data_IF_357611900249
#
_entry.id   IF_357611900249
#
_cell.length_a   1.000
_cell.length_b   1.000
_cell.length_c   1.000
_cell.angle_alpha   90.00
_cell.angle_beta   90.00
_cell.angle_gamma   90.00
#
_symmetry.space_group_name_H-M   'P 1'
#
loop_
_entity.id
_entity.type
_entity.pdbx_description
1 polymer ?
#
# COMPACT_ATOMS: atom_id res chain seq x y z
N UNK A 1 5.63 -11.68 26.68
CA UNK A 1 5.41 -9.93 26.10
C UNK A 1 3.79 -10.12 25.98
N UNK A 2 3.10 -9.06 25.94
CA UNK A 2 1.38 -9.21 25.78
C UNK A 2 1.49 -7.64 25.14
N UNK A 3 0.28 -8.11 23.74
CA UNK A 3 -0.24 -6.59 22.91
C UNK A 3 -1.67 -7.17 23.12
N UNK A 4 -2.34 -6.04 23.43
CA UNK A 4 -3.53 -6.20 23.12
C UNK A 4 -4.47 -7.46 24.36
N UNK A 5 -3.41 -7.48 25.64
CA UNK A 5 -3.59 -8.23 26.70
C UNK A 5 -3.33 -9.47 26.20
N UNK A 6 -2.70 -9.49 24.37
CA UNK A 6 -2.60 -11.40 24.19
C UNK A 6 -0.99 -11.29 23.85
N UNK A 7 -0.79 -12.65 24.28
CA UNK A 7 1.02 -13.11 24.33
C UNK A 7 0.99 -13.08 23.08
N UNK A 8 2.10 -12.43 22.73
CA UNK A 8 2.29 -12.15 21.01
C UNK A 8 4.35 -12.79 21.08
N UNK A 9 4.36 -13.43 19.71
CA UNK A 9 5.76 -13.46 18.98
C UNK A 9 5.85 -12.37 18.09
N UNK A 10 6.91 -11.42 17.95
CA UNK A 10 7.77 -10.86 17.31
C UNK A 10 8.53 -10.91 16.89
N UNK A 11 8.11 -10.74 15.31
CA UNK A 11 9.44 -10.93 13.93
C UNK A 11 9.71 -9.31 13.74
N UNK A 12 11.04 -9.74 12.82
CA UNK A 12 11.35 -8.25 12.33
C UNK A 12 12.24 -8.80 11.20
N UNK A 13 11.78 -8.49 9.72
CA UNK A 13 11.67 -8.92 8.80
C UNK A 13 12.85 -7.66 7.67
N UNK A 14 13.84 -7.36 7.95
CA UNK A 14 14.72 -7.09 6.55
C UNK A 14 13.89 -7.61 5.54
N UNK A 15 14.12 -6.74 4.16
CA UNK A 15 14.23 -7.10 2.92
C UNK A 15 14.82 -6.20 2.02
N UNK A 16 15.43 -6.85 1.64
CA UNK A 16 16.20 -6.07 0.20
C UNK A 16 15.70 -6.84 -1.28
N UNK A 17 15.55 -5.64 -1.87
CA UNK A 17 15.10 -6.28 -3.60
C UNK A 17 15.45 -5.23 -4.70
N UNK A 18 16.84 -5.69 -5.58
CA UNK A 18 17.60 -4.92 -6.43
C UNK A 18 16.54 -5.45 -7.67
N UNK A 19 16.23 -4.90 -8.76
CA UNK A 19 15.74 -4.85 -9.94
C UNK A 19 16.33 -4.03 -10.99
N UNK A 20 17.24 -4.85 -12.10
CA UNK A 20 17.44 -4.24 -13.41
C UNK A 20 16.98 -4.59 -14.71
N UNK A 21 16.85 -3.62 -15.52
CA UNK A 21 15.98 -3.54 -16.83
C UNK A 21 16.46 -2.17 -17.78
N UNK A 22 16.61 -2.70 -18.91
CA UNK A 22 17.05 -2.23 -19.42
C UNK A 22 16.32 -2.35 -20.98
N UNK A 23 15.78 -0.86 -20.90
CA UNK A 23 14.40 -0.91 -21.76
C UNK A 23 14.39 0.58 -22.98
N UNK A 24 14.04 -0.17 -24.48
CA UNK A 24 14.12 1.80 -24.77
C UNK A 24 13.19 2.69 -24.13
N UNK A 25 14.15 4.14 -24.24
CA UNK A 25 12.58 5.29 -24.22
C UNK A 25 11.88 5.11 -24.56
N UNK A 26 12.11 5.09 -26.20
CA UNK A 26 10.93 5.41 -26.88
C UNK A 26 10.05 4.52 -27.38
N UNK A 27 9.02 3.95 -26.70
CA UNK A 27 8.06 3.33 -26.80
C UNK A 27 6.63 3.48 -27.44
N UNK A 28 6.59 4.91 -28.20
CA UNK A 28 6.07 5.80 -28.65
C UNK A 28 5.03 5.25 -30.09
N UNK A 29 5.70 3.81 -30.66
CA UNK A 29 5.37 3.57 -31.94
C UNK A 29 4.41 2.41 -31.41
N UNK A 30 4.35 2.01 -30.09
CA UNK A 30 3.64 1.10 -29.45
C UNK A 30 1.90 1.71 -28.98
N UNK A 31 0.98 1.93 -29.33
CA UNK A 31 -0.33 2.19 -28.78
C UNK A 31 -0.51 1.12 -27.90
N UNK A 32 -0.82 2.39 -26.38
CA UNK A 32 -1.55 2.07 -25.22
C UNK A 32 -3.43 1.56 -25.41
N UNK A 33 -2.79 0.03 -24.39
CA UNK A 33 -4.41 -0.29 -25.03
C UNK A 33 -4.94 -0.91 -23.55
N UNK A 34 -3.93 -0.88 -22.38
CA UNK A 34 -3.94 -1.71 -21.24
C UNK A 34 -2.61 -1.27 -20.01
N UNK A 35 -2.10 -0.35 -20.26
CA UNK A 35 -0.89 0.01 -19.45
C UNK A 35 -1.82 1.44 -18.83
N UNK A 36 -1.06 1.25 -17.47
CA UNK A 36 -1.30 2.39 -16.60
C UNK A 36 -0.13 2.33 -15.96
N UNK A 37 -0.11 3.13 -14.34
CA UNK A 37 0.87 3.47 -13.41
C UNK A 37 -0.16 2.79 -12.16
N UNK A 38 0.76 2.55 -11.59
CA UNK A 38 0.49 1.50 -10.10
C UNK A 38 0.36 2.78 -9.02
N UNK A 39 -1.63 2.32 -8.36
CA UNK A 39 -1.47 3.32 -7.32
C UNK A 39 -0.97 2.33 -6.21
N UNK A 40 -0.51 3.38 -5.43
CA UNK A 40 0.45 2.97 -4.72
C UNK A 40 0.09 1.69 -3.14
N UNK A 41 0.82 0.28 -3.44
CA UNK A 41 0.79 -0.23 -2.41
C UNK A 41 2.08 -0.72 -2.40
N UNK A 42 1.97 -1.09 -0.77
CA UNK A 42 3.47 -1.13 0.33
C UNK A 42 4.59 -2.35 -0.67
N UNK A 43 3.79 -3.37 -1.12
CA UNK A 43 4.47 -4.55 -1.93
C UNK A 43 4.77 -3.90 -2.77
N UNK A 44 4.14 -3.12 -3.66
CA UNK A 44 4.69 -2.39 -5.24
C UNK A 44 6.21 -1.94 -5.23
N UNK A 45 6.53 -1.40 -4.13
CA UNK A 45 8.19 -1.57 -3.70
C UNK A 45 9.10 -2.40 -4.34
N UNK A 46 8.84 -3.75 -4.38
CA UNK A 46 9.59 -5.24 -4.77
C UNK A 46 8.93 -5.37 -5.76
N UNK A 47 8.12 -4.19 -6.94
CA UNK A 47 7.98 -4.75 -8.40
C UNK A 47 8.97 -4.57 -9.02
N UNK A 48 9.17 -4.78 -10.24
CA UNK A 48 10.54 -4.70 -11.19
C UNK A 48 9.90 -3.83 -11.99
N UNK A 49 8.99 -3.46 -12.52
CA UNK A 49 7.94 -2.48 -13.59
C UNK A 49 6.89 -1.57 -12.37
N UNK A 50 6.92 -0.10 -13.05
CA UNK A 50 6.01 0.73 -12.33
C UNK A 50 4.87 0.65 -12.76
N UNK A 51 4.66 0.50 -14.56
CA UNK A 51 3.58 0.11 -15.15
C UNK A 51 2.93 -1.01 -15.15
N UNK A 52 1.30 -1.16 -14.95
CA UNK A 52 0.73 -1.92 -15.55
C UNK A 52 0.60 -2.54 -17.06
N UNK A 53 -0.02 -3.65 -17.55
CA UNK A 53 -0.23 -3.78 -18.86
C UNK A 53 1.35 -4.49 -19.21
N UNK A 54 1.33 -4.87 -20.52
CA UNK A 54 2.18 -4.69 -21.73
C UNK A 54 2.64 -4.30 -22.36
N UNK A 55 2.16 -3.17 -22.83
CA UNK A 55 2.38 -1.93 -23.95
C UNK A 55 3.57 -1.04 -23.07
N UNK A 56 3.82 -0.89 -22.34
CA UNK A 56 5.36 -0.30 -21.23
C UNK A 56 5.95 -1.42 -20.51
N UNK A 57 6.97 -1.32 -21.25
CA UNK A 57 7.98 -2.08 -20.37
C UNK A 57 9.03 -0.92 -19.61
N UNK A 58 8.90 -0.66 -18.06
CA UNK A 58 9.95 0.21 -17.45
C UNK A 58 11.03 -0.43 -17.17
N UNK A 59 12.12 1.14 -17.89
CA UNK A 59 13.75 0.70 -17.16
C UNK A 59 13.58 1.05 -16.02
N UNK A 60 15.35 -0.39 -15.42
CA UNK A 60 14.66 -0.12 -13.74
C UNK A 60 16.29 -0.09 -13.54
N UNK A 61 16.92 0.53 -12.42
CA UNK A 61 18.36 0.22 -12.09
C UNK A 61 18.34 0.37 -10.74
N UNK A 62 17.22 -0.13 -9.64
CA UNK A 62 16.97 0.28 -8.69
C UNK A 62 17.25 -0.67 -7.00
N UNK A 63 17.45 -0.21 -6.26
CA UNK A 63 17.23 -1.12 -4.69
C UNK A 63 16.37 -0.66 -4.17
N UNK A 64 15.35 -1.70 -3.38
CA UNK A 64 14.71 -1.32 -2.72
C UNK A 64 14.83 -1.64 -1.29
N UNK A 65 14.54 -1.09 -0.31
CA UNK A 65 15.26 -1.11 0.83
C UNK A 65 13.93 -1.28 1.94
N UNK A 66 13.68 -2.26 2.59
CA UNK A 66 12.17 -2.38 3.97
C UNK A 66 12.53 -2.92 4.65
N UNK A 67 11.50 -2.22 6.05
CA UNK A 67 11.70 -2.60 7.42
C UNK A 67 10.45 -3.50 7.78
N UNK A 68 9.91 -4.45 7.92
CA UNK A 68 8.98 -4.91 8.58
C UNK A 68 8.60 -5.61 9.64
N UNK A 69 7.82 -5.22 10.81
CA UNK A 69 7.64 -5.82 12.20
C UNK A 69 6.16 -6.61 11.70
N UNK A 70 6.05 -7.63 12.57
CA UNK A 70 4.89 -8.13 13.01
C UNK A 70 4.80 -9.05 14.45
N UNK A 71 3.70 -8.76 14.67
CA UNK A 71 2.91 -9.00 16.06
C UNK A 71 2.32 -10.42 16.30
N UNK A 72 2.43 -11.47 16.33
CA UNK A 72 1.28 -12.35 15.94
C UNK A 72 1.22 -13.04 17.30
N UNK A 73 -0.13 -13.28 17.82
CA UNK A 73 -0.65 -14.04 18.74
C UNK A 73 -0.17 -15.43 18.58
N UNK A 74 0.65 -15.60 20.02
CA UNK A 74 1.11 -16.85 20.47
C UNK A 74 0.13 -18.29 20.46
N UNK A 75 -0.88 -18.23 20.85
CA UNK A 75 -1.73 -18.67 20.78
C UNK A 75 -2.62 -19.31 19.35
N UNK A 76 -3.13 -18.65 19.17
CA UNK A 76 -3.72 -18.64 17.81
C UNK A 76 -3.28 -18.53 16.62
N UNK A 77 -2.08 -17.54 16.56
CA UNK A 77 -0.88 -17.94 15.01
C UNK A 77 -1.54 -16.06 14.40
N UNK A 78 -2.47 -16.06 14.66
CA UNK A 78 -2.95 -14.32 13.91
C UNK A 78 -2.20 -13.28 14.17
N UNK A 79 -1.79 -12.59 13.33
CA UNK A 79 -1.42 -11.09 13.08
C UNK A 79 -2.07 -10.20 14.22
N UNK A 80 -1.73 -9.63 14.65
CA UNK A 80 -2.04 -8.49 15.60
C UNK A 80 -1.87 -7.20 15.13
N UNK A 81 -0.50 -7.09 15.05
CA UNK A 81 0.03 -5.32 14.13
C UNK A 81 1.05 -5.73 13.27
N UNK A 82 1.08 -4.73 12.35
CA UNK A 82 1.91 -5.41 11.35
C UNK A 82 2.36 -3.67 11.32
N UNK A 83 3.85 -3.44 11.23
CA UNK A 83 4.71 -1.78 10.63
C UNK A 83 5.52 -2.02 9.64
N UNK A 84 5.21 -1.69 8.30
CA UNK A 84 6.09 -1.95 7.26
C UNK A 84 6.74 -0.12 7.01
N UNK A 85 7.82 -0.08 7.07
CA UNK A 85 8.70 1.08 6.21
C UNK A 85 9.60 0.39 5.33
N UNK A 86 9.45 1.19 4.00
CA UNK A 86 10.86 0.87 2.75
C UNK A 86 10.92 2.81 1.87
N UNK A 87 11.66 2.27 0.83
CA UNK A 87 12.25 2.99 0.42
C UNK A 87 12.87 2.45 -0.96
N UNK A 88 12.48 3.21 -2.36
CA UNK A 88 13.77 3.10 -3.40
C UNK A 88 14.81 3.95 -3.80
N UNK A 89 15.93 2.90 -4.03
CA UNK A 89 16.86 4.09 -4.06
C UNK A 89 17.12 3.61 -6.01
N UNK A 90 17.13 4.76 -6.87
CA UNK A 90 17.39 4.98 -7.94
C UNK A 90 18.41 4.94 -8.35
N UNK A 91 19.78 4.36 -9.01
CA UNK A 91 20.77 4.35 -9.13
C UNK A 91 20.87 5.03 -10.98
N UNK A 92 19.95 4.67 -11.77
CA UNK A 92 19.96 5.66 -13.07
C UNK A 92 18.75 6.12 -13.12
N UNK A 93 18.28 7.71 -14.08
CA UNK A 93 16.89 8.49 -14.28
C UNK A 93 15.80 7.07 -14.78
N UNK A 94 14.93 7.73 -14.66
CA UNK A 94 13.54 6.96 -14.88
C UNK A 94 13.24 7.39 -16.49
N UNK A 95 13.39 6.70 -17.18
CA UNK A 95 13.41 6.91 -19.09
C UNK A 95 11.89 6.58 -19.40
N UNK A 96 11.65 5.87 -19.55
CA UNK A 96 10.35 5.12 -20.27
C UNK A 96 9.15 5.98 -19.42
N UNK A 97 8.54 6.62 -20.49
CA UNK A 97 7.00 7.26 -19.46
C UNK A 97 5.83 6.79 -20.46
N UNK A 98 4.95 7.50 -19.67
CA UNK A 98 3.32 6.94 -20.35
C UNK A 98 2.73 8.38 -20.39
N UNK A 99 2.78 8.78 -21.99
CA UNK A 99 2.09 10.42 -21.90
C UNK A 99 2.88 11.29 -21.43
N UNK A 100 3.73 11.08 -20.69
CA UNK A 100 4.68 11.95 -20.25
C UNK A 100 4.88 11.88 -18.74
N UNK A 101 4.13 10.69 -17.83
CA UNK A 101 3.86 10.08 -16.75
C UNK A 101 5.15 9.41 -16.59
N UNK A 102 5.60 8.90 -15.06
CA UNK A 102 6.38 7.74 -14.39
C UNK A 102 7.43 7.88 -14.57
N UNK A 103 8.39 8.86 -15.53
CA UNK A 103 9.51 8.80 -15.58
C UNK A 103 10.20 10.13 -14.86
N UNK A 104 11.00 10.25 -14.41
CA UNK A 104 12.28 11.24 -13.37
C UNK A 104 13.18 11.13 -12.97
N UNK A 105 14.05 11.77 -12.68
CA UNK A 105 15.72 12.14 -12.51
C UNK A 105 16.03 12.06 -10.79
N UNK A 106 14.72 11.26 -10.02
CA UNK A 106 15.14 11.67 -8.69
C UNK A 106 15.97 10.61 -8.29
N UNK A 107 17.06 10.65 -7.29
CA UNK A 107 17.93 9.36 -6.61
C UNK A 107 16.82 8.25 -5.87
N UNK A 108 16.11 8.86 -5.38
CA UNK A 108 15.29 8.60 -4.32
C UNK A 108 13.68 8.35 -4.33
N UNK A 109 12.68 7.46 -3.45
CA UNK A 109 11.29 7.01 -4.12
C UNK A 109 11.47 8.28 -2.68
N UNK A 110 9.38 8.59 -2.18
CA UNK A 110 9.00 9.31 -1.06
C UNK A 110 9.21 8.07 -0.32
N UNK A 111 9.23 7.96 1.47
CA UNK A 111 9.13 7.16 2.13
C UNK A 111 7.90 5.92 1.77
N UNK A 112 7.48 4.86 2.04
CA UNK A 112 6.73 4.00 1.80
C UNK A 112 6.38 3.58 3.41
N UNK A 113 5.29 4.01 3.58
CA UNK A 113 4.89 3.41 5.32
C UNK A 113 3.69 2.28 5.19
N UNK A 114 3.49 1.47 6.01
CA UNK A 114 2.45 0.67 6.17
C UNK A 114 1.84 0.34 7.68
N UNK A 115 0.92 0.56 8.15
CA UNK A 115 0.54 -0.07 9.53
C UNK A 115 -1.10 -0.65 9.41
N UNK A 116 -0.99 -1.78 9.92
CA UNK A 116 -2.04 -2.82 9.61
C UNK A 116 -2.54 -3.40 11.60
N UNK A 117 -3.54 -2.96 12.23
CA UNK A 117 -4.16 -3.57 13.73
C UNK A 117 -4.87 -4.36 13.71
N UNK A 118 -4.93 -5.10 14.73
CA UNK A 118 -6.02 -5.90 14.79
C UNK A 118 -6.01 -6.12 16.63
N UNK A 119 -6.70 -5.01 17.06
CA UNK A 119 -6.60 -5.01 18.53
C UNK A 119 -7.94 -6.03 19.02
N UNK A 120 -8.86 -6.59 18.11
CA UNK A 120 -10.23 -7.51 18.52
C UNK A 120 -9.99 -8.04 17.07
N UNK A 121 -10.56 -9.77 17.17
CA UNK A 121 -10.84 -10.39 16.34
C UNK A 121 -11.83 -9.29 15.28
N UNK A 122 -12.53 -8.52 15.55
CA UNK A 122 -13.55 -7.76 15.05
C UNK A 122 -13.57 -6.51 14.46
N UNK A 123 -11.99 -5.89 14.50
CA UNK A 123 -11.87 -4.70 14.47
C UNK A 123 -10.60 -4.71 13.65
N UNK A 124 -10.55 -3.78 12.04
CA UNK A 124 -8.98 -3.81 11.77
C UNK A 124 -8.69 -2.23 11.33
N UNK A 125 -7.61 -1.77 11.61
CA UNK A 125 -7.23 -0.71 10.92
C UNK A 125 -6.10 -0.68 10.50
N UNK A 126 -6.28 -0.04 8.87
CA UNK A 126 -5.10 -0.17 8.02
C UNK A 126 -5.06 1.52 7.96
N UNK A 127 -3.88 1.39 7.53
CA UNK A 127 -3.17 3.61 7.48
C UNK A 127 -1.75 3.01 6.51
N UNK A 128 -2.03 3.61 5.59
CA UNK A 128 -1.04 3.32 4.49
C UNK A 128 -0.36 4.75 3.57
N UNK A 129 0.87 5.13 2.88
CA UNK A 129 1.14 5.98 2.49
C UNK A 129 2.57 6.61 1.88
N UNK A 130 2.63 7.26 1.48
CA UNK A 130 4.08 7.63 0.60
C UNK A 130 4.25 9.22 1.37
N UNK A 131 5.48 9.35 2.14
CA UNK A 131 5.71 10.90 2.30
C UNK A 131 7.43 10.98 2.00
N UNK A 132 7.06 12.49 1.31
CA UNK A 132 8.90 13.03 0.93
C UNK A 132 9.37 13.64 1.99
N UNK A 133 10.41 13.17 2.04
CA UNK A 133 11.08 13.91 3.33
C UNK A 133 11.84 15.19 2.91
N UNK A 134 12.23 15.27 1.21
CA UNK A 134 12.70 15.93 0.08
C UNK A 134 11.88 17.68 0.46
N UNK A 135 10.61 16.85 0.14
CA UNK A 135 9.51 18.31 0.17
C UNK A 135 8.74 18.49 1.46
N UNK A 136 8.72 17.54 2.34
CA UNK A 136 8.00 17.37 3.42
C UNK A 136 6.50 16.84 3.58
N UNK A 137 6.03 16.62 2.47
CA UNK A 137 4.78 16.87 2.00
C UNK A 137 3.82 14.57 1.66
N UNK A 138 2.95 14.62 2.23
CA UNK A 138 2.75 13.49 1.81
C UNK A 138 1.86 13.35 0.40
N UNK A 139 2.03 12.74 -0.17
CA UNK A 139 2.02 12.02 -1.78
C UNK A 139 0.64 11.64 -1.92
N UNK A 140 0.72 10.66 -1.39
CA UNK A 140 -0.53 9.46 -1.20
C UNK A 140 -0.95 8.92 0.27
N UNK A 141 -1.93 8.74 0.53
CA UNK A 141 -2.09 8.32 1.99
C UNK A 141 -3.82 7.67 2.02
N UNK A 142 -3.83 6.75 2.66
CA UNK A 142 -4.94 5.75 2.55
C UNK A 142 -5.03 5.40 3.96
N UNK A 143 -6.85 4.95 4.84
CA UNK A 143 -6.54 4.88 6.22
C UNK A 143 -8.00 4.46 6.27
N UNK A 144 -8.24 2.94 6.69
CA UNK A 144 -9.30 2.38 6.99
C UNK A 144 -9.87 1.83 8.25
N UNK A 145 -10.76 2.19 8.84
CA UNK A 145 -11.20 1.57 10.09
C UNK A 145 -12.28 0.58 9.84
N UNK A 146 -12.06 -0.63 9.93
CA UNK A 146 -13.35 -2.18 9.94
C UNK A 146 -13.62 -2.40 11.18
N UNK A 147 -15.02 -2.59 11.47
CA UNK A 147 -15.57 -3.45 12.38
C UNK A 147 -16.50 -4.41 12.08
N UNK A 148 -16.56 -5.24 11.95
CA UNK A 148 -18.27 -6.33 12.23
C UNK A 148 -17.66 -7.10 13.59
N UNK A 149 -19.52 -7.59 13.37
CA UNK A 149 -19.70 -8.73 14.63
C UNK A 149 -19.11 -9.80 14.44
N UNK A 150 -19.06 -11.28 14.75
CA UNK A 150 -18.33 -11.87 14.91
C UNK A 150 -19.11 -13.02 14.01
N UNK A 151 -20.39 -12.74 14.07
CA UNK A 151 -21.30 -13.44 12.49
C UNK A 151 -21.26 -12.37 11.91
N UNK A 152 -20.64 -11.42 11.51
CA UNK A 152 -20.71 -10.50 10.51
C UNK A 152 -22.35 -9.71 10.06
N UNK A 153 -23.08 -10.04 11.04
CA UNK A 153 -24.18 -8.98 10.90
C UNK A 153 -23.92 -7.83 10.67
N UNK A 154 -23.48 -7.34 12.14
CA UNK A 154 -22.93 -5.69 11.69
C UNK A 154 -21.54 -5.71 11.08
N UNK A 155 -21.78 -4.58 10.37
CA UNK A 155 -20.38 -4.54 9.66
C UNK A 155 -20.48 -2.60 9.65
N UNK A 156 -19.07 -1.90 9.75
CA UNK A 156 -19.18 -0.61 9.57
C UNK A 156 -17.51 -0.58 9.55
N UNK A 157 -17.95 0.30 8.25
CA UNK A 157 -16.22 0.86 7.60
C UNK A 157 -15.92 2.17 7.31
N UNK A 158 -14.92 2.89 8.00
CA UNK A 158 -14.69 4.10 7.79
C UNK A 158 -13.51 4.03 7.11
N UNK A 159 -13.54 5.28 5.77
CA UNK A 159 -12.05 5.13 4.48
C UNK A 159 -12.24 6.64 4.31
N UNK A 160 -10.30 6.78 4.30
CA UNK A 160 -9.95 8.42 3.70
C UNK A 160 -9.01 8.13 3.14
N UNK A 161 -9.27 8.63 1.74
CA UNK A 161 -7.79 8.08 0.34
C UNK A 161 -7.59 10.27 0.14
N UNK A 162 -6.24 10.22 0.38
CA UNK A 162 -5.94 11.60 0.02
C UNK A 162 -4.54 10.76 -1.14
N UNK A 163 -4.80 11.67 -1.95
CA UNK A 163 -3.81 12.15 -3.76
C UNK A 163 -3.62 13.66 -3.63
N UNK A 164 -2.36 13.56 -3.75
CA UNK A 164 -1.63 15.28 -3.44
C UNK A 164 -2.46 15.52 -5.06
N UNK A 165 -3.24 17.10 -4.64
CA UNK A 165 -3.52 17.36 -5.98
C UNK A 165 -4.45 16.91 -6.73
N UNK A 166 -4.83 15.46 -6.59
CA UNK A 166 -5.92 15.18 -7.60
C UNK A 166 -7.24 14.85 -6.51
N UNK A 167 -7.11 14.29 -5.12
CA UNK A 167 -7.90 13.56 -4.84
C UNK A 167 -7.76 13.70 -3.11
N UNK A 168 -9.02 14.05 -2.20
CA UNK A 168 -9.20 13.84 -1.06
C UNK A 168 -10.93 13.15 -0.52
N UNK A 169 -11.11 12.12 -0.24
CA UNK A 169 -11.73 11.38 -0.24
C UNK A 169 -12.19 10.79 1.43
N UNK A 170 -13.79 10.80 1.81
CA UNK A 170 -13.81 9.87 3.05
C UNK A 170 -14.91 8.86 2.90
N UNK A 171 -14.99 8.14 3.00
CA UNK A 171 -16.13 7.32 2.43
C UNK A 171 -16.69 6.36 3.89
N UNK A 172 -18.16 6.33 4.52
CA UNK A 172 -18.80 5.41 5.04
C UNK A 172 -19.45 4.30 4.85
N UNK A 173 -19.26 3.33 5.20
CA UNK A 173 -20.32 2.11 4.91
C UNK A 173 -20.56 1.25 6.03
N UNK A 174 -21.77 0.78 5.89
CA UNK A 174 -22.84 -0.11 7.57
C UNK A 174 -23.53 -1.05 6.67
N UNK A 175 -23.59 -2.10 7.34
CA UNK A 175 -24.60 -3.31 7.20
C UNK A 175 -25.37 -3.05 8.75
N UNK A 176 -26.72 -3.45 8.64
CA UNK A 176 -26.99 -3.39 10.38
C UNK A 176 -28.58 -4.02 9.86
N UNK A 177 -29.02 -5.26 10.91
CA UNK A 177 -30.09 -5.89 10.45
C UNK A 177 -31.40 -5.24 11.44
N UNK A 178 -32.45 -5.05 10.83
CA UNK A 178 -33.72 -4.15 11.35
C UNK A 178 -34.61 -4.85 11.79
N UNK A 179 -34.57 -7.06 11.03
CA UNK A 179 -35.14 -8.28 11.77
C UNK A 179 -34.43 -8.61 11.78
N UNK A 180 -34.57 -9.96 11.91
CA UNK A 180 -33.80 -11.58 11.94
C UNK A 180 -33.93 -11.70 10.51
N UNK A 181 -34.61 -11.33 9.13
CA UNK A 181 -34.42 -11.45 7.91
C UNK A 181 -34.30 -10.33 7.19
N UNK A 182 -33.95 -8.90 7.59
CA UNK A 182 -33.63 -7.86 6.62
C UNK A 182 -32.72 -7.32 7.14
N UNK A 183 -31.63 -6.57 6.58
CA UNK A 183 -30.79 -6.03 6.86
C UNK A 183 -30.53 -4.75 5.98
N UNK A 184 -30.28 -3.49 6.68
CA UNK A 184 -30.32 -2.44 5.42
C UNK A 184 -28.28 -2.00 5.57
N UNK A 185 -28.09 -1.96 4.48
CA UNK A 185 -26.54 -1.36 3.61
C UNK A 185 -27.12 -0.54 3.10
N UNK A 186 -25.72 0.63 3.52
CA UNK A 186 -25.49 2.25 3.06
C UNK A 186 -23.69 2.35 3.01
#
# INVERSE_FOLDING_TARGET
SSLFDVPYNQTLEPRLYYAWADADPDQNDIPDFDTDLQTFRFEQLFRPDRFTGGDRVGDANQLTVALTSRFNDLLTGAERARFSIGQVQYFDDREVTLFGEGGGTRSRSPLAGEVVLNPLDTLEIRSSGLWDPDTGDTEEGRSQLTFHSSDYRYLASLGHTYSRDELEQSDIATVFPVTDRVSLIG
#
